data_IF_877961345979
#
_entry.id   IF_877961345979
#
_cell.length_a   1.000
_cell.length_b   1.000
_cell.length_c   1.000
_cell.angle_alpha   90.00
_cell.angle_beta   90.00
_cell.angle_gamma   90.00
#
_symmetry.space_group_name_H-M   'P 1'
#
loop_
_entity.id
_entity.type
_entity.pdbx_description
1 polymer ?
#
# COMPACT_ATOMS: atom_id res chain seq x y z
N UNK A 1 -14.86 3.02 -5.24
CA UNK A 1 -13.69 3.06 -4.35
C UNK A 1 -13.37 1.81 -4.68
N UNK A 2 -11.77 1.40 -5.12
CA UNK A 2 -11.17 0.58 -4.92
C UNK A 2 -10.61 -0.25 -3.42
N UNK A 3 -10.45 -1.70 -3.60
CA UNK A 3 -9.76 -2.45 -2.61
C UNK A 3 -8.63 -3.06 -2.98
N UNK A 4 -8.04 -3.29 -1.75
CA UNK A 4 -6.56 -4.46 -2.09
C UNK A 4 -6.91 -5.30 -0.91
N UNK A 5 -6.73 -6.45 -0.78
CA UNK A 5 -6.61 -7.25 0.36
C UNK A 5 -5.53 -8.47 -0.04
N UNK A 6 -4.38 -8.09 0.72
CA UNK A 6 -3.24 -9.34 0.98
C UNK A 6 -2.47 -8.95 2.05
N UNK A 7 -1.06 -9.54 1.47
CA UNK A 7 0.12 -9.11 2.90
C UNK A 7 1.25 -8.19 2.82
N UNK A 8 1.77 -7.47 3.84
CA UNK A 8 2.64 -6.72 3.01
C UNK A 8 3.82 -7.33 2.79
N UNK A 9 4.33 -7.26 1.30
CA UNK A 9 5.75 -8.06 1.29
C UNK A 9 6.81 -7.25 1.70
N UNK A 10 7.07 -6.10 1.79
CA UNK A 10 8.03 -5.35 2.51
C UNK A 10 7.48 -3.85 2.11
N UNK A 11 8.13 -2.94 3.09
CA UNK A 11 8.01 -1.24 3.23
C UNK A 11 8.92 -0.75 1.85
N UNK A 12 8.50 0.12 1.68
CA UNK A 12 9.58 0.31 0.23
C UNK A 12 9.69 2.02 1.56
N UNK A 13 8.83 2.65 1.96
CA UNK A 13 9.05 3.67 2.48
C UNK A 13 8.46 4.19 3.60
N UNK A 14 8.98 4.90 5.13
CA UNK A 14 7.99 4.60 5.99
C UNK A 14 8.55 6.65 6.38
N UNK A 15 7.59 7.01 6.88
CA UNK A 15 7.89 8.11 7.83
C UNK A 15 7.20 8.15 9.02
N UNK A 16 7.88 8.19 9.99
CA UNK A 16 7.24 7.75 11.54
C UNK A 16 6.52 8.72 12.33
N UNK A 17 7.04 9.79 11.70
CA UNK A 17 6.33 11.23 12.17
C UNK A 17 5.63 11.28 12.01
N UNK A 18 5.09 11.40 10.68
CA UNK A 18 3.33 11.09 10.18
C UNK A 18 2.71 10.00 9.63
N UNK A 19 3.64 8.98 9.61
CA UNK A 19 2.95 7.90 9.56
C UNK A 19 2.42 7.26 7.91
N UNK A 20 2.86 8.31 7.06
CA UNK A 20 3.15 8.16 5.56
C UNK A 20 4.16 6.87 5.42
N UNK A 21 3.05 5.66 4.13
CA UNK A 21 4.44 5.38 3.79
C UNK A 21 3.86 4.58 2.38
N UNK A 22 4.96 4.06 1.59
CA UNK A 22 4.96 3.12 0.59
C UNK A 22 4.89 1.78 0.83
N UNK A 23 3.60 0.44 0.64
CA UNK A 23 3.88 -0.62 0.62
C UNK A 23 3.71 -0.95 -0.48
N UNK A 24 4.88 -2.17 -0.56
CA UNK A 24 4.71 -3.64 -1.38
C UNK A 24 3.59 -4.25 -0.83
N UNK A 25 2.19 -4.73 -1.31
CA UNK A 25 1.41 -5.76 -0.79
C UNK A 25 0.93 -6.44 -2.40
N UNK A 26 0.93 -8.18 -1.37
CA UNK A 26 0.96 -9.11 -2.37
C UNK A 26 -0.73 -9.13 -2.52
N UNK A 27 -1.58 -9.01 -3.54
CA UNK A 27 -2.86 -9.67 -3.54
C UNK A 27 -2.97 -10.70 -4.88
N UNK A 28 -2.87 -12.39 -4.65
CA UNK A 28 -2.85 -13.05 -4.74
C UNK A 28 -1.61 -13.45 -4.98
N UNK A 29 -1.02 -13.13 -6.30
CA UNK A 29 0.23 -13.21 -6.68
C UNK A 29 0.60 -11.92 -7.76
N UNK A 30 -0.34 -10.95 -7.63
CA UNK A 30 0.21 -9.71 -8.32
C UNK A 30 0.88 -8.50 -6.71
N UNK A 31 1.76 -7.60 -7.24
CA UNK A 31 2.56 -6.86 -6.34
C UNK A 31 1.49 -5.68 -6.93
N UNK A 32 0.86 -4.89 -5.42
CA UNK A 32 -0.50 -3.18 -6.00
C UNK A 32 1.07 -2.70 -4.55
N UNK A 33 1.25 -1.83 -5.51
CA UNK A 33 2.26 -0.95 -4.33
C UNK A 33 1.15 0.34 -3.85
N UNK A 34 0.70 0.13 -2.77
CA UNK A 34 -0.05 1.23 -1.81
C UNK A 34 0.58 2.20 -0.85
N UNK A 35 0.07 3.01 -1.09
CA UNK A 35 0.79 4.67 -0.60
C UNK A 35 -0.29 5.59 0.44
N UNK A 36 -0.57 5.66 1.60
CA UNK A 36 -1.16 6.28 2.30
C UNK A 36 -0.37 6.38 3.76
N UNK A 37 -1.47 6.98 4.87
CA UNK A 37 -0.94 6.90 6.32
C UNK A 37 -1.19 5.42 6.61
N UNK A 38 -0.46 4.69 7.49
CA UNK A 38 -1.06 3.57 7.91
C UNK A 38 -0.14 3.67 8.97
N UNK A 39 -0.56 3.02 10.57
CA UNK A 39 -0.04 2.67 11.86
C UNK A 39 0.20 1.52 11.75
N UNK A 40 2.14 1.42 12.27
CA UNK A 40 2.91 0.42 12.51
C UNK A 40 2.42 -0.55 11.60
N UNK A 41 2.92 -0.82 10.77
CA UNK A 41 2.44 -1.84 9.77
C UNK A 41 3.98 -2.34 9.58
N UNK A 42 3.97 -3.78 9.37
CA UNK A 42 4.88 -4.76 9.65
C UNK A 42 4.76 -5.77 8.56
N UNK A 43 5.66 -6.40 7.97
CA UNK A 43 6.18 -7.08 6.91
C UNK A 43 5.20 -8.46 7.63
N UNK A 44 4.40 -9.05 6.62
CA UNK A 44 3.80 -10.02 6.59
C UNK A 44 2.52 -10.15 6.78
N UNK A 45 1.83 -8.80 7.54
CA UNK A 45 0.68 -8.45 8.30
C UNK A 45 -0.32 -8.52 6.56
N UNK A 46 -1.37 -9.02 7.07
CA UNK A 46 -3.01 -8.84 5.86
C UNK A 46 -3.29 -7.60 6.80
N UNK A 47 -3.48 -7.06 5.38
CA UNK A 47 -4.36 -5.85 5.32
C UNK A 47 -5.21 -6.13 4.59
N UNK A 48 -6.48 -5.13 4.47
CA UNK A 48 -7.01 -4.90 3.49
C UNK A 48 -7.35 -3.21 3.35
N UNK A 49 -7.09 -2.82 2.21
CA UNK A 49 -6.63 -1.27 1.71
C UNK A 49 -8.03 -0.97 0.96
N UNK A 50 -8.36 0.15 1.77
CA UNK A 50 -9.73 0.93 0.40
C UNK A 50 -9.46 2.51 -0.30
N UNK A 51 -9.27 2.24 -1.24
CA UNK A 51 -8.58 4.07 -2.07
C UNK A 51 -8.97 3.80 -3.27
N UNK A 52 -8.27 4.28 -4.04
CA UNK A 52 -8.09 4.36 -5.28
C UNK A 52 -6.78 4.63 -5.99
N UNK A 53 -7.71 3.90 -7.48
CA UNK A 53 -5.80 3.04 -8.12
C UNK A 53 -5.26 4.60 -8.67
N UNK A 54 -4.14 4.84 -9.35
CA UNK A 54 -3.87 6.57 -9.73
C UNK A 54 -2.35 5.86 -10.43
N UNK A 55 -2.74 6.20 -11.64
CA UNK A 55 -1.50 5.82 -12.79
C UNK A 55 -0.66 6.83 -12.39
N UNK A 56 0.91 6.51 -11.90
CA UNK A 56 2.06 7.14 -12.14
C UNK A 56 2.62 7.54 -13.01
N UNK A 57 3.30 8.15 -14.16
CA UNK A 57 3.61 8.37 -15.36
C UNK A 57 5.24 7.36 -15.23
N UNK A 58 5.72 7.11 -14.17
CA UNK A 58 7.20 6.89 -14.18
C UNK A 58 6.64 5.11 -13.61
N UNK A 59 6.00 4.85 -12.75
CA UNK A 59 5.83 3.36 -11.68
C UNK A 59 4.79 2.97 -12.30
N UNK A 60 3.73 3.50 -12.76
CA UNK A 60 2.60 2.70 -13.17
C UNK A 60 1.71 2.97 -12.10
N UNK A 61 0.62 1.87 -12.11
CA UNK A 61 -0.23 2.15 -11.12
C UNK A 61 -0.24 1.84 -9.63
N UNK A 62 -0.33 2.87 -9.17
CA UNK A 62 -0.31 2.71 -7.13
C UNK A 62 -1.57 3.07 -6.79
N UNK A 63 -1.65 2.10 -5.54
CA UNK A 63 -3.41 2.39 -4.87
C UNK A 63 -2.98 3.24 -3.88
N UNK A 64 -4.00 4.26 -4.35
CA UNK A 64 -3.88 5.66 -2.71
C UNK A 64 -4.52 5.32 -1.91
N UNK A 65 -4.40 5.06 -0.50
CA UNK A 65 -5.00 4.51 0.21
C UNK A 65 -5.66 5.51 1.23
N UNK A 66 -7.11 5.44 1.22
CA UNK A 66 -8.03 6.22 2.01
C UNK A 66 -8.14 5.97 3.55
N UNK A 67 -8.04 4.71 3.42
CA UNK A 67 -8.27 3.95 5.04
C UNK A 67 -8.08 2.19 4.74
#
# INVERSE_FOLDING_TARGET
MDKVHGYVDHIIYQNRENGYGVLSVIEEEDEVICDGFFRNVEAGETMDIEGNYVEHPMYGMQMKAES
#
